data_IF_528370199125
#
_entry.id   IF_528370199125
#
_cell.length_a   1.000
_cell.length_b   1.000
_cell.length_c   1.000
_cell.angle_alpha   90.00
_cell.angle_beta   90.00
_cell.angle_gamma   90.00
#
_symmetry.space_group_name_H-M   'P 1'
#
loop_
_entity.id
_entity.type
_entity.pdbx_description
1 polymer ?
#
# COMPACT_ATOMS: atom_id res chain seq x y z
N UNK A 1 14.23 -12.67 4.00
CA UNK A 1 13.45 -11.88 2.94
C UNK A 1 13.34 -11.01 4.49
N UNK A 2 12.00 -11.43 4.89
CA UNK A 2 11.55 -10.70 6.04
C UNK A 2 11.92 -10.64 7.77
N UNK A 3 13.47 -11.50 7.70
CA UNK A 3 14.03 -11.75 9.33
C UNK A 3 14.11 -10.58 10.13
N UNK A 4 14.43 -9.06 9.01
CA UNK A 4 14.72 -8.05 10.16
C UNK A 4 13.83 -7.01 10.58
N UNK A 5 12.86 -7.23 9.81
CA UNK A 5 11.43 -6.24 9.60
C UNK A 5 10.19 -7.01 10.40
N UNK A 6 10.54 -8.02 10.11
CA UNK A 6 9.43 -8.90 10.82
C UNK A 6 8.71 -8.43 12.45
N UNK A 7 9.74 -8.22 13.18
CA UNK A 7 8.96 -7.66 14.57
C UNK A 7 8.79 -6.02 14.67
N UNK A 8 8.72 -5.66 13.43
CA UNK A 8 7.77 -4.20 13.00
C UNK A 8 6.45 -4.86 12.60
N UNK A 9 6.67 -5.61 11.33
CA UNK A 9 5.09 -5.74 11.36
C UNK A 9 3.83 -6.59 11.98
N UNK A 10 5.14 -7.26 12.76
CA UNK A 10 4.36 -7.91 13.98
C UNK A 10 3.81 -7.00 15.60
N UNK A 11 4.54 -5.53 15.33
CA UNK A 11 4.05 -4.91 16.33
C UNK A 11 2.74 -4.18 16.60
N UNK A 12 2.69 -3.48 15.43
CA UNK A 12 1.13 -3.31 15.09
C UNK A 12 0.19 -3.81 15.53
N UNK A 13 -1.27 -3.85 15.87
CA UNK A 13 -2.81 -4.29 16.56
C UNK A 13 -3.07 -4.77 14.96
N UNK A 14 -3.09 -4.21 13.87
CA UNK A 14 -3.37 -4.76 12.77
C UNK A 14 -2.27 -4.37 11.57
N UNK A 15 -1.77 -4.74 10.93
CA UNK A 15 -1.18 -4.70 9.55
C UNK A 15 -1.03 -4.82 7.97
N UNK A 16 -1.36 -4.01 6.93
CA UNK A 16 -1.40 -4.26 5.64
C UNK A 16 -0.26 -3.94 4.48
N UNK A 17 -0.04 -4.77 4.10
CA UNK A 17 0.79 -4.20 2.39
C UNK A 17 0.00 -4.38 1.56
N UNK A 18 0.57 -3.71 -0.03
CA UNK A 18 0.34 -4.25 -1.25
C UNK A 18 0.65 -5.76 -1.34
N UNK A 19 0.32 -6.67 -2.32
CA UNK A 19 0.99 -7.32 -3.50
C UNK A 19 0.37 -7.26 -5.10
N UNK A 20 1.91 -6.43 -4.96
CA UNK A 20 2.20 -6.28 -6.86
C UNK A 20 2.18 -7.31 -7.43
N UNK A 21 1.34 -8.51 -8.00
CA UNK A 21 1.23 -9.70 -8.81
C UNK A 21 0.23 -10.66 -8.67
N UNK A 22 0.64 -11.37 -9.77
CA UNK A 22 -0.65 -12.91 -9.86
C UNK A 22 0.55 -14.22 -9.09
N UNK A 23 -0.37 -14.69 -8.83
CA UNK A 23 -0.07 -16.45 -8.18
C UNK A 23 0.06 -17.39 -9.54
N UNK A 24 1.19 -17.70 -9.94
CA UNK A 24 1.07 -18.68 -11.06
C UNK A 24 1.30 -20.18 -10.25
N UNK A 25 1.84 -20.55 -9.97
CA UNK A 25 1.67 -21.93 -9.22
C UNK A 25 2.31 -22.79 -10.47
N UNK A 26 2.60 -24.16 -10.13
CA UNK A 26 2.79 -24.97 -11.52
C UNK A 26 2.29 -25.12 -12.96
N UNK A 27 0.68 -25.51 -12.87
CA UNK A 27 0.22 -25.02 -13.82
C UNK A 27 0.59 -23.67 -14.81
N UNK A 28 0.82 -22.73 -14.17
CA UNK A 28 0.65 -21.76 -15.30
C UNK A 28 1.89 -20.87 -15.05
N UNK A 29 3.39 -21.67 -14.10
CA UNK A 29 4.59 -21.27 -14.05
C UNK A 29 4.95 -20.18 -13.59
N UNK A 30 6.11 -19.66 -13.08
CA UNK A 30 6.81 -18.82 -12.58
C UNK A 30 7.52 -17.56 -13.58
N UNK A 31 6.93 -16.59 -13.66
CA UNK A 31 7.39 -15.44 -14.38
C UNK A 31 7.65 -13.99 -13.49
N UNK A 32 8.74 -13.60 -13.91
CA UNK A 32 9.02 -11.59 -13.52
C UNK A 32 8.72 -10.93 -14.19
N UNK A 33 9.38 -9.92 -14.27
CA UNK A 33 9.50 -8.75 -14.58
C UNK A 33 9.28 -9.03 -16.50
N UNK A 34 8.42 -8.83 -17.25
CA UNK A 34 7.59 -7.27 -17.09
C UNK A 34 6.14 -8.28 -16.24
N UNK A 35 5.56 -9.81 -16.37
CA UNK A 35 4.53 -10.21 -15.97
C UNK A 35 4.87 -10.72 -14.66
N UNK A 36 4.64 -10.74 -14.04
CA UNK A 36 4.77 -11.00 -12.57
C UNK A 36 3.70 -12.58 -12.12
N UNK A 37 4.42 -13.61 -12.03
CA UNK A 37 3.72 -14.60 -11.50
C UNK A 37 4.58 -15.49 -10.55
N UNK A 38 3.86 -15.02 -8.85
CA UNK A 38 4.38 -15.46 -8.22
C UNK A 38 4.75 -17.41 -7.35
N UNK A 39 5.50 -17.04 -6.93
CA UNK A 39 4.90 -19.07 -6.23
C UNK A 39 3.83 -18.34 -4.78
N UNK A 40 3.12 -19.61 -4.24
CA UNK A 40 2.12 -19.39 -3.80
C UNK A 40 2.78 -19.06 -2.19
N UNK A 41 4.06 -19.61 -1.85
CA UNK A 41 4.38 -19.56 -0.74
C UNK A 41 4.72 -18.23 -0.26
N UNK A 42 4.82 -16.97 -1.34
CA UNK A 42 5.08 -15.85 -1.56
C UNK A 42 4.22 -15.01 0.11
N UNK A 43 3.32 -15.09 -0.25
CA UNK A 43 1.56 -14.39 0.35
C UNK A 43 1.38 -15.46 1.57
N UNK A 44 2.11 -16.68 2.08
CA UNK A 44 2.21 -17.21 3.47
C UNK A 44 3.07 -16.68 4.19
N UNK A 45 4.31 -16.79 3.24
CA UNK A 45 5.78 -15.60 3.88
C UNK A 45 5.37 -14.00 4.29
N UNK A 46 4.43 -13.46 3.73
CA UNK A 46 4.18 -11.91 3.94
C UNK A 46 2.96 -12.23 5.21
N UNK A 47 1.87 -13.06 5.51
CA UNK A 47 1.15 -13.23 6.07
C UNK A 47 2.10 -13.47 7.56
N UNK A 48 3.06 -14.58 7.48
CA UNK A 48 3.98 -14.90 8.59
C UNK A 48 5.28 -13.91 9.04
N UNK A 49 5.16 -12.93 8.71
CA UNK A 49 5.98 -11.73 8.82
C UNK A 49 5.00 -10.72 9.89
N UNK A 50 4.05 -10.99 9.73
CA UNK A 50 2.88 -10.20 10.63
C UNK A 50 1.68 -9.22 9.94
N UNK A 51 1.84 -9.62 8.54
CA UNK A 51 0.79 -8.99 8.02
C UNK A 51 -0.67 -9.30 7.58
N UNK A 52 -1.58 -8.86 8.42
CA UNK A 52 -3.17 -8.93 8.41
C UNK A 52 -4.02 -8.86 7.34
N UNK A 53 -3.67 -8.03 6.57
CA UNK A 53 -4.64 -7.52 5.13
C UNK A 53 -3.60 -7.56 3.99
N UNK A 54 -3.94 -8.19 2.82
CA UNK A 54 -3.09 -7.49 2.15
C UNK A 54 -4.28 -6.94 0.36
N UNK A 55 -3.01 -6.10 0.08
CA UNK A 55 -3.94 -5.40 -0.96
C UNK A 55 -3.74 -5.86 -2.60
N UNK A 56 -4.61 -6.18 -3.32
CA UNK A 56 -4.43 -7.05 -4.10
C UNK A 56 -5.06 -6.01 -5.79
N UNK A 57 -5.41 -4.83 -5.85
CA UNK A 57 -6.04 -4.10 -6.87
C UNK A 57 -4.45 -2.84 -7.05
N UNK A 58 -4.12 -3.90 -8.09
CA UNK A 58 -2.22 -3.41 -9.15
C UNK A 58 -2.44 -3.12 -9.94
N UNK A 59 -1.61 -2.54 -11.04
CA UNK A 59 -1.92 -2.77 -12.07
C UNK A 59 -1.52 -4.24 -12.60
N UNK A 60 -0.20 -4.98 -12.36
CA UNK A 60 0.49 -5.81 -12.12
C UNK A 60 -0.92 -7.26 -11.50
N UNK A 61 -2.21 -7.00 -11.10
CA UNK A 61 -3.32 -8.14 -10.81
C UNK A 61 -3.84 -9.05 -11.75
N UNK A 62 -3.22 -8.64 -13.15
CA UNK A 62 -3.83 -9.27 -14.19
C UNK A 62 -2.62 -9.86 -15.10
N UNK A 63 -1.55 -9.98 -14.64
CA UNK A 63 -0.33 -10.42 -16.03
C UNK A 63 -0.26 -11.47 -15.99
N UNK A 64 -0.80 -12.50 -14.94
CA UNK A 64 -1.49 -13.96 -15.76
C UNK A 64 -2.43 -14.24 -16.41
N UNK A 65 -3.18 -13.23 -17.04
CA UNK A 65 -4.30 -13.44 -17.49
C UNK A 65 -5.64 -13.63 -16.62
N UNK A 66 -6.49 -13.75 -16.48
CA UNK A 66 -7.88 -14.71 -16.35
C UNK A 66 -7.59 -15.80 -15.66
N UNK A 67 -7.01 -16.80 -16.13
CA UNK A 67 -6.15 -18.27 -15.17
C UNK A 67 -5.65 -17.57 -13.70
N UNK A 68 -4.86 -17.02 -13.89
CA UNK A 68 -3.85 -16.12 -12.83
C UNK A 68 -4.63 -15.24 -11.91
N UNK A 69 -5.32 -14.59 -12.33
CA UNK A 69 -6.23 -13.70 -11.58
C UNK A 69 -7.00 -14.26 -10.32
N UNK A 70 -8.30 -15.38 -11.06
CA UNK A 70 -8.81 -16.36 -10.20
C UNK A 70 -7.63 -17.11 -9.46
N UNK A 71 -7.20 -18.16 -9.96
CA UNK A 71 -5.99 -18.70 -8.93
C UNK A 71 -5.77 -18.02 -8.20
N UNK A 72 -4.96 -16.76 -7.99
CA UNK A 72 -4.76 -15.86 -6.78
C UNK A 72 -5.76 -15.56 -5.88
N UNK A 73 -7.00 -15.25 -5.90
CA UNK A 73 -7.82 -15.37 -5.22
C UNK A 73 -7.43 -16.73 -4.61
N UNK A 74 -8.12 -17.43 -5.40
CA UNK A 74 -9.06 -18.95 -5.01
C UNK A 74 -7.56 -19.30 -3.73
N UNK A 75 -6.36 -19.16 -3.80
CA UNK A 75 -5.00 -19.30 -2.90
C UNK A 75 -5.20 -18.68 -1.57
N UNK A 76 -4.96 -17.03 -1.64
CA UNK A 76 -5.63 -16.55 -0.55
C UNK A 76 -6.79 -17.40 0.18
N UNK A 77 -7.88 -17.35 -0.05
CA UNK A 77 -8.77 -18.25 0.45
C UNK A 77 -8.62 -19.44 1.15
N UNK A 78 -8.33 -20.13 0.24
CA UNK A 78 -7.58 -21.45 0.27
C UNK A 78 -6.90 -21.52 1.35
N UNK A 79 -5.67 -20.46 1.88
CA UNK A 79 -5.07 -20.36 2.94
C UNK A 79 -4.99 -19.06 3.94
N UNK A 80 -6.41 -18.97 4.36
CA UNK A 80 -7.19 -18.48 4.67
C UNK A 80 -7.01 -17.08 5.28
N UNK A 81 -5.62 -16.46 4.02
CA UNK A 81 -5.45 -15.35 4.02
C UNK A 81 -6.13 -14.05 3.89
N UNK A 82 -6.41 -13.20 4.54
CA UNK A 82 -7.33 -11.64 4.53
C UNK A 82 -6.79 -10.87 3.30
N UNK A 83 -7.69 -10.35 2.31
CA UNK A 83 -7.49 -9.69 1.38
C UNK A 83 -8.58 -8.71 0.35
N UNK A 84 -8.59 -7.80 -0.09
CA UNK A 84 -9.26 -6.92 -0.65
C UNK A 84 -8.57 -6.10 -1.94
N UNK A 85 -9.55 -5.86 -2.92
CA UNK A 85 -9.12 -4.66 -3.83
C UNK A 85 -9.49 -6.00 -5.50
N UNK A 86 -9.61 -7.35 -5.09
CA UNK A 86 -10.39 -8.32 -5.78
C UNK A 86 -11.40 -9.22 -5.32
N UNK A 87 -12.20 -9.36 -5.95
CA UNK A 87 -13.32 -10.42 -5.71
C UNK A 87 -13.59 -12.04 -6.40
N UNK A 88 -14.21 -12.77 -5.65
CA UNK A 88 -14.16 -14.15 -6.46
C UNK A 88 -15.77 -14.06 -7.41
N UNK A 89 -16.97 -12.98 -6.73
CA UNK A 89 -17.63 -12.75 -7.49
C UNK A 89 -17.88 -11.51 -6.92
N UNK A 90 -19.14 -10.68 -8.43
CA UNK A 90 -20.08 -10.21 -7.90
C UNK A 90 -20.97 -10.00 -6.91
N UNK A 91 -21.02 -10.83 -6.35
CA UNK A 91 -21.88 -10.69 -4.54
C UNK A 91 -21.19 -10.51 -3.37
N UNK A 92 -19.60 -10.82 -3.65
CA UNK A 92 -18.81 -10.36 -2.46
C UNK A 92 -18.29 -8.91 -2.26
N UNK A 93 -18.12 -8.25 -0.90
CA UNK A 93 -17.80 -7.14 -0.86
C UNK A 93 -16.61 -6.52 -1.88
N UNK A 94 -16.74 -5.13 -2.14
CA UNK A 94 -15.55 -4.75 -2.59
C UNK A 94 -14.43 -3.91 -1.59
N UNK A 95 -14.79 -4.28 -0.10
CA UNK A 95 -14.32 -3.68 0.91
C UNK A 95 -13.89 -5.14 2.03
N UNK A 96 -13.11 -4.67 2.46
CA UNK A 96 -12.63 -5.42 3.97
C UNK A 96 -12.83 -4.25 4.89
N UNK A 97 -13.82 -5.27 6.34
CA UNK A 97 -13.84 -4.64 7.42
C UNK A 97 -13.10 -5.30 8.62
N UNK A 98 -12.66 -4.98 9.16
CA UNK A 98 -11.28 -5.57 10.43
C UNK A 98 -12.05 -5.17 11.65
N UNK A 99 -11.66 -6.04 12.13
CA UNK A 99 -11.92 -5.42 13.41
C UNK A 99 -10.17 -5.46 14.91
N UNK A 100 -9.97 -3.97 14.73
CA UNK A 100 -8.91 -4.22 15.80
C UNK A 100 -9.10 -3.81 16.86
N UNK A 101 -8.51 -4.44 17.60
CA UNK A 101 -9.06 -4.14 19.51
C UNK A 101 -10.25 -3.89 19.63
N UNK A 102 -11.63 -4.17 19.22
CA UNK A 102 -12.82 -3.49 19.21
C UNK A 102 -12.91 -2.24 18.42
N UNK A 103 -12.17 -1.63 17.56
CA UNK A 103 -12.65 -0.86 16.48
C UNK A 103 -12.81 -1.39 15.43
N UNK A 104 -13.50 -1.30 14.59
CA UNK A 104 -13.92 -1.41 12.77
C UNK A 104 -13.12 -0.37 12.32
N UNK A 105 -12.53 -1.12 11.51
CA UNK A 105 -11.66 -0.17 10.56
C UNK A 105 -12.60 -0.72 8.80
N UNK A 106 -12.54 -0.01 8.12
CA UNK A 106 -12.97 -0.22 7.19
C UNK A 106 -11.90 -0.05 6.12
N UNK A 107 -11.65 -0.92 5.14
CA UNK A 107 -10.38 -0.86 3.88
C UNK A 107 -10.86 -1.26 2.41
N UNK A 108 -10.81 -0.17 1.46
CA UNK A 108 -10.81 -0.55 0.37
C UNK A 108 -9.87 -0.28 -0.23
N UNK A 109 -9.57 -0.84 -1.54
CA UNK A 109 -8.20 -0.83 -2.49
C UNK A 109 -8.56 -0.53 -3.84
N UNK A 110 -7.98 0.28 -4.33
CA UNK A 110 -8.13 0.87 -6.07
C UNK A 110 -6.89 0.55 -6.89
N UNK A 111 -7.24 0.26 -8.46
CA UNK A 111 -6.26 0.58 -9.17
C UNK A 111 -6.54 1.40 -9.93
N UNK A 112 -5.84 2.65 -11.02
CA UNK A 112 -5.92 2.86 -12.02
C UNK A 112 -6.28 2.05 -13.35
N UNK A 113 -6.97 2.23 -14.68
CA UNK A 113 -6.83 1.81 -15.59
C UNK A 113 -5.90 2.30 -16.76
N UNK A 114 -5.14 1.17 -17.65
CA UNK A 114 -4.75 2.27 -18.45
C UNK A 114 -5.47 2.19 -19.83
N UNK A 115 -5.32 3.12 -20.23
CA UNK A 115 -6.10 3.67 -21.62
C UNK A 115 -6.29 2.15 -22.50
N UNK A 116 -7.71 2.10 -22.87
CA UNK A 116 -7.99 0.89 -23.69
C UNK A 116 -9.70 0.85 -23.98
N UNK A 117 -10.01 -0.65 -24.27
CA UNK A 117 -11.53 -0.92 -24.55
C UNK A 117 -11.57 -1.60 -23.43
N UNK A 118 -12.87 -1.31 -22.70
CA UNK A 118 -12.81 -1.61 -21.28
C UNK A 118 -12.38 -2.03 -20.28
N UNK A 119 -12.13 -2.44 -19.21
CA UNK A 119 -11.29 -2.40 -18.01
C UNK A 119 -10.02 -2.82 -19.00
N UNK A 120 -8.67 -2.55 -18.74
CA UNK A 120 -7.77 -2.50 -18.37
C UNK A 120 -6.71 -2.05 -17.85
N UNK A 121 -5.47 -3.06 -17.57
CA UNK A 121 -4.23 -3.13 -16.33
C UNK A 121 -3.10 -3.00 -16.85
N UNK A 122 -2.47 -2.43 -16.85
CA UNK A 122 -0.95 -2.64 -17.47
C UNK A 122 -0.49 -2.76 -18.83
N UNK A 123 -2.00 -2.20 -19.93
CA UNK A 123 -2.22 -2.33 -21.00
C UNK A 123 -2.79 -3.81 -21.66
N UNK A 124 -2.85 -4.76 -20.50
CA UNK A 124 -3.56 -6.11 -20.68
C UNK A 124 -4.97 -5.75 -20.41
N UNK A 125 -6.18 -5.85 -21.54
CA UNK A 125 -7.13 -5.91 -21.41
C UNK A 125 -7.54 -7.36 -20.84
N UNK A 126 -8.82 -7.08 -19.45
CA UNK A 126 -9.64 -7.95 -18.94
C UNK A 126 -10.37 -8.74 -19.76
N UNK A 127 -10.63 -10.09 -19.88
CA UNK A 127 -12.19 -10.24 -19.89
C UNK A 127 -13.33 -9.67 -19.48
N UNK A 128 -14.22 -9.58 -20.20
CA UNK A 128 -15.41 -8.72 -19.68
C UNK A 128 -15.77 -9.81 -18.34
N UNK A 129 -15.93 -10.74 -18.25
CA UNK A 129 -16.62 -11.17 -17.37
C UNK A 129 -15.62 -10.94 -15.82
N UNK A 130 -14.73 -10.53 -15.68
CA UNK A 130 -13.35 -10.27 -14.67
C UNK A 130 -13.74 -8.78 -14.54
N UNK A 131 -14.24 -7.66 -15.50
CA UNK A 131 -14.18 -6.51 -15.24
C UNK A 131 -14.63 -6.24 -13.80
N UNK A 132 -15.68 -6.63 -13.44
CA UNK A 132 -16.39 -6.36 -11.72
C UNK A 132 -16.22 -7.41 -10.89
N UNK A 133 -14.76 -8.00 -11.32
CA UNK A 133 -14.28 -8.69 -9.99
C UNK A 133 -12.82 -7.73 -9.35
N UNK A 134 -12.72 -6.92 -9.90
CA UNK A 134 -11.12 -6.02 -9.68
C UNK A 134 -11.65 -4.58 -8.84
N UNK A 135 -11.67 -4.13 -8.11
CA UNK A 135 -11.62 -2.67 -7.82
C UNK A 135 -10.32 -1.19 -8.55
N UNK A 136 -10.99 -0.78 -9.88
CA UNK A 136 -10.35 0.18 -10.56
C UNK A 136 -10.81 1.45 -10.80
N UNK A 137 -10.34 1.93 -11.66
CA UNK A 137 -10.85 3.77 -11.89
C UNK A 137 -9.86 3.95 -13.30
N UNK A 138 -10.60 4.48 -13.81
CA UNK A 138 -10.55 5.36 -15.15
C UNK A 138 -10.20 6.66 -14.74
N UNK A 139 -9.23 7.17 -15.06
CA UNK A 139 -8.94 8.75 -15.26
C UNK A 139 -9.77 9.73 -15.77
N UNK A 140 -10.30 9.09 -16.88
CA UNK A 140 -11.37 9.91 -17.89
C UNK A 140 -13.00 9.47 -17.30
N UNK A 141 -13.11 9.09 -16.41
CA UNK A 141 -14.51 8.41 -16.01
C UNK A 141 -14.61 8.69 -14.24
N UNK A 142 -13.63 9.89 -13.83
CA UNK A 142 -13.62 9.51 -12.06
C UNK A 142 -15.04 9.60 -11.83
N UNK A 143 -16.26 10.18 -11.68
CA UNK A 143 -17.48 10.41 -11.93
C UNK A 143 -18.02 9.12 -10.87
N UNK A 144 -17.52 8.35 -11.52
CA UNK A 144 -18.09 6.88 -11.86
C UNK A 144 -17.26 6.28 -10.50
N UNK A 145 -16.08 6.12 -10.69
CA UNK A 145 -15.36 5.81 -9.08
C UNK A 145 -15.63 6.37 -7.81
N UNK A 146 -16.20 8.42 -7.97
CA UNK A 146 -16.39 8.47 -6.76
C UNK A 146 -17.91 7.84 -5.95
N UNK A 147 -18.59 7.78 -7.39
CA UNK A 147 -20.09 7.17 -6.70
C UNK A 147 -19.99 5.93 -6.12
N UNK A 148 -19.03 5.26 -6.92
CA UNK A 148 -18.96 4.11 -6.16
C UNK A 148 -18.23 4.22 -4.38
N UNK A 149 -17.02 4.75 -4.50
CA UNK A 149 -16.00 4.75 -3.51
C UNK A 149 -17.38 5.32 -2.15
N UNK A 150 -18.48 6.37 -2.62
CA UNK A 150 -18.98 6.99 -1.64
C UNK A 150 -20.20 5.67 -0.91
N UNK A 151 -20.78 4.93 -2.25
CA UNK A 151 -21.41 3.62 -1.47
C UNK A 151 -20.78 2.96 -1.08
N UNK A 152 -19.42 1.90 -0.87
CA UNK A 152 -18.31 1.36 -0.49
C UNK A 152 -18.48 1.84 1.07
N UNK A 153 -17.88 3.35 1.19
CA UNK A 153 -17.96 3.97 2.40
C UNK A 153 -19.31 3.58 3.15
N UNK A 154 -20.85 3.51 2.49
CA UNK A 154 -21.69 4.24 3.45
C UNK A 154 -21.88 2.54 3.65
N UNK A 155 -21.50 1.48 3.00
CA UNK A 155 -21.47 0.12 3.03
C UNK A 155 -20.70 -0.47 4.46
N UNK A 156 -19.15 0.50 4.24
CA UNK A 156 -18.38 0.27 5.58
C UNK A 156 -18.96 0.90 6.82
N UNK A 157 -19.26 1.98 6.50
CA UNK A 157 -20.29 2.26 7.93
C UNK A 157 -21.45 1.52 8.64
N UNK A 158 -22.26 1.28 7.42
CA UNK A 158 -23.39 0.41 7.89
C UNK A 158 -22.69 -1.26 8.49
N UNK A 159 -21.55 -1.74 7.80
CA UNK A 159 -21.47 -2.73 8.48
C UNK A 159 -20.82 -2.40 9.86
N UNK A 160 -20.36 -1.33 10.58
CA UNK A 160 -19.92 -1.00 11.47
C UNK A 160 -17.93 -0.05 11.61
N UNK A 161 -17.70 0.31 10.58
CA UNK A 161 -16.61 0.44 10.44
C UNK A 161 -16.92 2.51 10.98
N UNK A 162 -15.68 2.59 11.72
CA UNK A 162 -15.53 3.88 12.64
C UNK A 162 -14.35 4.61 11.87
N UNK A 163 -13.59 3.96 10.62
CA UNK A 163 -12.45 4.73 10.42
C UNK A 163 -12.56 4.20 9.33
N UNK A 164 -11.88 4.45 8.01
CA UNK A 164 -12.13 4.19 6.92
C UNK A 164 -11.11 4.65 6.16
N UNK A 165 -10.05 3.52 5.78
CA UNK A 165 -8.16 3.43 5.22
C UNK A 165 -8.86 3.18 3.26
N UNK A 166 -8.59 4.23 2.70
CA UNK A 166 -8.48 4.07 1.00
C UNK A 166 -6.82 3.70 0.86
N UNK A 167 -6.55 2.41 0.06
CA UNK A 167 -5.03 1.77 -0.65
C UNK A 167 -5.84 2.46 -1.89
N UNK A 168 -4.52 3.38 -2.18
CA UNK A 168 -4.83 3.73 -3.86
C UNK A 168 -3.54 3.48 -4.98
N UNK A 169 -3.09 2.83 -6.02
CA UNK A 169 -2.30 2.11 -6.83
C UNK A 169 -2.52 3.19 -7.87
N UNK A 170 -1.87 3.92 -8.09
CA UNK A 170 -1.81 5.24 -8.82
C UNK A 170 -0.93 6.02 -9.25
N UNK A 171 -1.01 7.29 -9.74
CA UNK A 171 0.07 8.16 -10.67
C UNK A 171 1.07 7.71 -11.37
N UNK A 172 2.00 7.95 -11.57
CA UNK A 172 3.04 7.39 -12.53
C UNK A 172 4.74 7.40 -11.74
N UNK A 173 4.88 6.13 -12.59
CA UNK A 173 6.02 5.52 -12.09
C UNK A 173 6.79 6.58 -11.93
N UNK A 174 8.21 6.24 -10.97
CA UNK A 174 9.34 6.70 -11.22
C UNK A 174 9.27 8.21 -10.94
N UNK A 175 8.56 9.21 -10.43
CA UNK A 175 8.40 10.58 -9.76
C UNK A 175 8.06 10.84 -8.46
N UNK A 176 8.70 11.42 -7.94
CA UNK A 176 8.66 11.89 -6.66
C UNK A 176 8.16 12.95 -5.98
N UNK A 177 7.42 13.13 -7.04
CA UNK A 177 6.32 14.24 -7.05
C UNK A 177 4.80 13.68 -6.97
N UNK A 178 3.55 13.54 -6.55
CA UNK A 178 2.35 13.31 -6.89
C UNK A 178 1.60 14.18 -7.64
N UNK A 179 1.22 14.00 -8.73
CA UNK A 179 0.32 14.60 -9.70
C UNK A 179 -1.12 15.71 -9.79
N UNK A 180 -1.41 16.56 -10.29
CA UNK A 180 -2.29 17.34 -10.09
C UNK A 180 -4.01 15.90 -9.79
N UNK A 181 -3.87 14.77 -11.02
CA UNK A 181 -4.63 14.03 -10.68
C UNK A 181 -5.07 13.35 -9.23
N UNK A 182 -3.56 13.07 -8.96
CA UNK A 182 -3.76 12.25 -7.30
C UNK A 182 -4.49 13.28 -6.32
N UNK A 183 -3.67 14.62 -6.52
CA UNK A 183 -4.80 15.37 -5.27
C UNK A 183 -5.86 15.40 -5.52
N UNK A 184 -6.37 15.90 -6.47
CA UNK A 184 -7.97 15.83 -6.77
C UNK A 184 -8.64 14.71 -6.09
N UNK A 185 -7.78 12.95 -6.59
CA UNK A 185 -9.43 12.21 -6.12
C UNK A 185 -8.67 12.15 -4.38
N UNK A 186 -7.56 12.56 -3.73
CA UNK A 186 -7.67 12.86 -2.44
C UNK A 186 -8.14 13.39 -1.80
N UNK A 187 -8.52 14.52 -2.66
CA UNK A 187 -9.46 15.69 -1.79
C UNK A 187 -10.75 15.29 -1.69
N UNK A 188 -10.75 14.23 -3.34
CA UNK A 188 -12.36 14.02 -3.27
C UNK A 188 -12.50 12.89 -2.34
N UNK A 189 -11.89 11.98 -1.70
CA UNK A 189 -12.08 10.73 -0.72
C UNK A 189 -11.75 11.53 0.58
N UNK A 190 -11.27 12.85 1.04
CA UNK A 190 -11.56 13.71 2.43
C UNK A 190 -13.10 13.83 2.24
N UNK A 191 -13.26 14.26 1.32
CA UNK A 191 -14.77 15.12 1.31
C UNK A 191 -15.79 13.96 1.15
N UNK A 192 -15.75 12.78 0.69
CA UNK A 192 -16.54 11.37 0.86
C UNK A 192 -16.29 10.90 2.43
N UNK A 193 -14.94 11.10 3.29
CA UNK A 193 -14.86 10.92 4.56
C UNK A 193 -14.27 9.52 4.72
N UNK A 194 -13.43 9.93 3.96
CA UNK A 194 -11.91 8.79 4.07
C UNK A 194 -11.13 8.93 5.44
N UNK A 195 -10.78 8.39 6.03
CA UNK A 195 -9.63 8.88 7.21
C UNK A 195 -8.35 9.16 7.03
N UNK A 196 -7.99 8.05 6.19
CA UNK A 196 -6.71 7.47 6.03
C UNK A 196 -6.12 7.46 4.28
N UNK A 197 -5.41 7.57 3.59
CA UNK A 197 -5.00 7.29 2.56
C UNK A 197 -3.68 7.00 2.16
N UNK A 198 -3.44 5.86 1.39
CA UNK A 198 -2.50 5.11 1.63
C UNK A 198 -1.69 4.77 0.08
N UNK A 199 -0.89 5.45 -0.50
CA UNK A 199 -0.87 5.42 -2.11
C UNK A 199 0.64 4.47 -2.04
N UNK A 200 0.79 3.67 -3.55
CA UNK A 200 1.72 2.68 -4.31
C UNK A 200 1.19 2.95 -5.29
N UNK A 201 1.99 2.44 -6.29
CA UNK A 201 2.27 2.43 -7.57
C UNK A 201 3.81 3.19 -8.20
N UNK A 202 3.96 4.60 -7.31
CA UNK A 202 5.08 5.19 -7.84
C UNK A 202 6.72 4.49 -8.26
N UNK A 203 6.78 3.33 -7.26
CA UNK A 203 7.71 2.67 -6.91
C UNK A 203 8.95 3.47 -6.17
N UNK A 204 8.62 4.95 -5.67
CA UNK A 204 9.28 6.25 -5.29
C UNK A 204 8.69 5.99 -3.97
N UNK A 205 9.17 7.01 -2.71
CA UNK A 205 8.31 7.55 -1.69
C UNK A 205 7.84 8.76 -2.29
N UNK A 206 6.42 9.32 -2.15
CA UNK A 206 5.78 10.67 -2.33
C UNK A 206 5.70 11.10 -1.22
N UNK A 207 5.18 12.37 -0.96
CA UNK A 207 5.12 13.70 -0.03
C UNK A 207 3.61 12.74 0.79
N UNK A 208 3.80 13.39 2.06
CA UNK A 208 3.14 12.92 3.00
C UNK A 208 2.17 14.14 3.47
N UNK A 209 0.55 14.16 3.09
CA UNK A 209 0.16 15.45 3.33
C UNK A 209 -1.24 15.49 4.35
N UNK A 210 -2.29 16.28 4.66
CA UNK A 210 -3.05 16.17 5.40
C UNK A 210 -4.20 16.94 4.27
N UNK A 211 -5.47 16.52 4.21
CA UNK A 211 -6.19 16.86 3.73
C UNK A 211 -7.82 17.03 4.57
N UNK A 212 -8.33 18.51 4.19
CA UNK A 212 -9.71 19.18 4.85
C UNK A 212 -10.55 19.19 4.67
N UNK A 213 -11.85 18.31 4.80
CA UNK A 213 -12.82 18.61 4.13
C UNK A 213 -13.47 19.74 4.71
N UNK A 214 -13.48 21.10 4.03
CA UNK A 214 -13.91 22.08 4.04
C UNK A 214 -15.50 22.86 4.66
N UNK A 215 -16.15 21.62 4.18
CA UNK A 215 -18.03 21.80 5.10
C UNK A 215 -18.40 21.24 6.22
N UNK A 216 -17.00 20.28 6.81
CA UNK A 216 -17.35 20.00 8.46
C UNK A 216 -16.32 19.58 8.89
N UNK A 217 -15.00 20.22 8.52
CA UNK A 217 -13.28 19.80 9.13
C UNK A 217 -13.26 18.66 9.53
N UNK A 218 -13.41 18.06 8.56
CA UNK A 218 -13.09 16.47 8.89
C UNK A 218 -11.59 16.10 8.30
N UNK A 219 -10.66 15.70 8.89
CA UNK A 219 -8.86 15.73 8.16
C UNK A 219 -8.76 14.49 8.06
N UNK A 220 -8.20 13.90 6.84
CA UNK A 220 -7.44 12.90 6.70
C UNK A 220 -5.65 12.98 6.25
N UNK A 221 -5.58 11.59 6.66
CA UNK A 221 -3.84 11.73 6.49
C UNK A 221 -3.66 10.70 4.96
N UNK A 222 -2.32 11.30 4.27
CA UNK A 222 -2.68 10.85 2.82
C UNK A 222 -1.18 10.65 2.94
N UNK A 223 -0.57 9.69 2.45
CA UNK A 223 0.92 9.06 1.54
C UNK A 223 0.75 8.97 0.25
N UNK A 224 0.85 9.62 -0.72
CA UNK A 224 0.84 9.25 -1.43
C UNK A 224 1.84 8.44 -2.90
N UNK A 225 2.84 7.80 -2.10
CA UNK A 225 3.53 6.30 -2.46
C UNK A 225 4.10 5.93 -1.32
N UNK A 226 4.18 4.95 -0.41
CA UNK A 226 4.97 4.29 0.20
C UNK A 226 6.00 3.98 -0.42
N UNK A 227 6.41 4.13 -1.61
CA UNK A 227 7.72 3.35 -2.46
C UNK A 227 7.91 2.10 -2.16
N UNK A 228 8.84 1.43 -2.14
CA UNK A 228 9.18 -0.25 -1.97
C UNK A 228 9.10 -1.14 -0.88
N UNK A 229 8.59 -1.31 -0.36
CA UNK A 229 8.68 -2.81 0.91
C UNK A 229 9.89 -3.89 0.00
N UNK A 230 9.26 -4.30 -1.02
CA UNK A 230 10.51 -5.41 -1.88
C UNK A 230 10.55 -5.41 -3.30
N UNK A 231 11.52 -5.29 -3.49
CA UNK A 231 12.00 -5.05 -5.50
C UNK A 231 13.21 -5.18 -5.58
N UNK A 232 13.63 -5.12 -6.67
CA UNK A 232 14.45 -5.72 -7.92
C UNK A 232 15.04 -4.45 -8.17
N UNK A 233 13.99 -3.30 -8.19
CA UNK A 233 14.44 -2.07 -9.19
C UNK A 233 15.81 -1.42 -8.60
N UNK A 234 17.23 -1.87 -8.86
CA UNK A 234 18.23 -1.45 -8.38
C UNK A 234 18.78 0.03 -8.68
N UNK A 235 19.22 0.82 -8.44
CA UNK A 235 20.53 1.77 -8.73
C UNK A 235 20.80 1.90 -10.33
N UNK A 236 21.52 0.30 -10.14
CA UNK A 236 22.24 -0.01 -11.28
C UNK A 236 21.25 -0.68 -12.65
N UNK A 237 20.09 -1.08 -12.29
CA UNK A 237 18.92 -1.31 -13.46
C UNK A 237 18.29 -0.70 -13.84
N UNK A 238 18.11 0.72 -12.53
CA UNK A 238 17.34 1.62 -13.28
C UNK A 238 17.92 3.19 -13.90
N UNK A 239 18.81 2.75 -14.63
CA UNK A 239 20.41 4.10 -14.78
C UNK A 239 19.33 4.64 -16.16
N UNK A 240 18.22 4.82 -16.80
CA UNK A 240 17.44 5.82 -17.49
C UNK A 240 16.20 6.07 -16.54
N UNK A 241 15.57 5.46 -15.70
CA UNK A 241 14.14 5.92 -15.34
C UNK A 241 15.09 6.63 -14.09
N UNK A 242 15.36 5.85 -12.43
CA UNK A 242 16.09 5.85 -11.39
C UNK A 242 17.11 5.95 -10.91
N UNK A 243 18.01 6.68 -11.19
CA UNK A 243 19.61 5.95 -11.29
C UNK A 243 19.78 6.33 -9.67
N UNK A 244 18.84 7.16 -9.21
CA UNK A 244 19.41 7.71 -7.54
C UNK A 244 18.94 7.21 -6.29
N UNK A 245 18.89 5.43 -7.05
CA UNK A 245 18.50 5.10 -5.37
C UNK A 245 16.79 4.71 -4.62
N UNK A 246 16.05 5.68 -4.90
CA UNK A 246 14.89 6.03 -4.71
C UNK A 246 14.11 4.84 -4.53
N UNK A 247 13.99 4.03 -5.45
CA UNK A 247 13.44 2.95 -6.02
C UNK A 247 14.00 1.35 -5.11
N UNK A 248 14.82 1.89 -4.33
CA UNK A 248 15.30 0.66 -2.74
C UNK A 248 14.68 1.21 -2.19
N UNK A 249 13.93 1.89 -1.95
CA UNK A 249 13.25 3.17 -0.43
C UNK A 249 12.23 3.13 -0.17
N UNK A 250 11.68 2.49 0.92
CA UNK A 250 10.31 2.34 1.63
C UNK A 250 10.07 2.83 2.97
N UNK A 251 8.64 2.72 3.19
CA UNK A 251 8.25 3.18 3.92
C UNK A 251 7.21 2.02 4.89
N UNK A 252 7.06 1.77 6.22
CA UNK A 252 6.15 1.64 6.96
C UNK A 252 5.56 2.28 7.55
N UNK A 253 3.96 2.86 7.89
CA UNK A 253 3.44 4.26 8.37
C UNK A 253 3.01 3.44 9.59
N UNK A 254 2.64 4.01 10.68
CA UNK A 254 2.15 3.89 11.40
C UNK A 254 0.62 4.65 12.13
N UNK A 255 -0.76 4.27 11.78
CA UNK A 255 -1.27 5.25 12.28
C UNK A 255 -1.79 4.80 13.93
N UNK A 256 -1.98 5.61 15.18
CA UNK A 256 -2.45 5.32 16.20
C UNK A 256 -3.54 6.13 16.01
N UNK A 257 -4.61 4.76 16.60
CA UNK A 257 -5.78 5.27 16.64
C UNK A 257 -6.53 6.23 17.71
N UNK A 258 -7.56 6.78 18.04
CA UNK A 258 -8.18 7.03 19.36
C UNK A 258 -9.61 6.81 19.50
N UNK A 259 -10.40 6.14 20.36
CA UNK A 259 -11.70 5.93 20.30
C UNK A 259 -11.82 7.15 21.33
N UNK A 260 -12.92 8.15 21.40
CA UNK A 260 -13.57 8.80 22.58
C UNK A 260 -14.96 7.92 23.10
N UNK A 261 -15.77 8.06 24.44
CA UNK A 261 -16.75 7.62 24.87
C UNK A 261 -17.63 7.30 24.03
N UNK A 262 -17.70 8.51 22.51
CA UNK A 262 -19.06 8.21 22.13
C UNK A 262 -18.95 7.31 21.14
N UNK A 263 -17.57 6.70 21.25
CA UNK A 263 -17.61 6.07 19.72
C UNK A 263 -16.91 6.91 18.43
N UNK A 264 -16.58 7.84 18.28
CA UNK A 264 -15.88 8.40 17.09
C UNK A 264 -14.42 8.15 17.95
N UNK A 265 -13.75 7.59 15.94
CA UNK A 265 -12.52 7.14 15.86
C UNK A 265 -11.55 8.66 15.13
N UNK A 266 -10.46 8.61 15.83
CA UNK A 266 -9.53 9.49 14.99
C UNK A 266 -7.85 9.21 15.25
N UNK A 267 -7.01 9.70 14.57
CA UNK A 267 -5.97 9.32 14.45
C UNK A 267 -5.36 10.25 15.89
N UNK A 268 -4.45 9.50 16.21
CA UNK A 268 -4.21 10.43 17.62
C UNK A 268 -2.72 10.72 17.37
N UNK A 269 -1.93 10.02 16.64
CA UNK A 269 -0.17 9.69 16.52
C UNK A 269 0.21 9.14 14.87
N UNK A 270 0.68 9.70 14.20
CA UNK A 270 1.48 9.11 12.70
C UNK A 270 2.69 9.25 13.07
N UNK A 271 3.53 7.96 12.74
CA UNK A 271 4.96 7.85 12.60
C UNK A 271 5.46 6.87 11.35
N UNK A 272 6.41 6.88 11.27
CA UNK A 272 7.13 6.23 9.80
C UNK A 272 8.24 5.69 10.29
N UNK A 273 8.74 4.68 9.31
CA UNK A 273 9.52 3.76 9.47
C UNK A 273 10.05 3.43 8.22
N UNK A 274 11.65 4.28 7.82
CA UNK A 274 12.17 4.41 6.50
C UNK A 274 12.46 2.70 6.70
N UNK A 275 12.21 2.15 5.44
CA UNK A 275 13.28 0.46 5.39
C UNK A 275 14.06 0.87 3.84
N UNK A 276 15.08 0.15 4.05
CA UNK A 276 15.68 0.05 2.72
C UNK A 276 15.58 -1.64 2.36
N UNK A 277 15.73 -1.90 0.72
CA UNK A 277 15.89 -3.32 0.30
C UNK A 277 17.11 -3.25 0.09
N UNK A 278 18.23 -4.26 0.99
CA UNK A 278 19.09 -4.87 0.91
C UNK A 278 19.23 -5.93 -0.33
N UNK A 279 20.28 -5.86 -1.39
CA UNK A 279 20.10 -6.86 -2.15
C UNK A 279 21.80 -7.73 -1.26
N UNK A 280 21.57 -9.05 -1.18
CA UNK A 280 23.49 -9.30 -1.45
C UNK A 280 23.28 -10.90 -2.54
N UNK A 281 24.63 -11.22 -2.76
CA UNK A 281 24.83 -12.55 -2.83
C UNK A 281 25.01 -13.76 -2.49
N UNK A 282 24.57 -14.87 -2.22
CA UNK A 282 24.40 -16.02 -1.82
C UNK A 282 23.40 -17.26 -2.38
N UNK A 283 24.39 -18.42 -3.34
CA UNK A 283 23.88 -19.37 -3.87
C UNK A 283 22.68 -18.31 -4.84
N UNK A 284 23.12 -17.36 -5.53
CA UNK A 284 21.82 -16.52 -6.07
C UNK A 284 21.58 -15.04 -5.41
N UNK A 285 20.62 -14.59 -5.93
CA UNK A 285 20.53 -12.91 -5.68
C UNK A 285 19.73 -13.37 -4.51
N UNK A 286 19.68 -12.58 -3.20
CA UNK A 286 18.76 -12.30 -1.52
C UNK A 286 18.83 -11.01 -1.71
N UNK A 287 17.81 -11.12 -0.64
CA UNK A 287 17.12 -9.76 0.09
C UNK A 287 16.46 -9.62 1.32
N UNK A 288 17.02 -8.60 2.40
CA UNK A 288 16.14 -8.78 3.25
C UNK A 288 15.73 -6.78 2.97
N UNK A 289 14.22 -6.75 3.72
CA UNK A 289 14.02 -5.38 3.96
C UNK A 289 14.39 -4.96 5.33
N UNK A 290 15.58 -3.71 5.31
CA UNK A 290 16.16 -3.85 6.81
C UNK A 290 15.62 -2.35 7.19
N UNK A 291 14.98 -1.77 8.64
CA UNK A 291 14.11 -1.53 8.99
C UNK A 291 15.60 -0.10 9.53
N UNK A 292 15.28 1.10 9.15
CA UNK A 292 16.05 2.14 9.49
C UNK A 292 15.80 3.01 10.55
N UNK A 293 15.88 2.68 11.91
CA UNK A 293 15.21 2.90 12.67
C UNK A 293 16.44 3.52 13.75
N UNK A 294 17.34 2.85 13.77
CA UNK A 294 19.41 2.97 14.06
C UNK A 294 20.12 2.70 12.65
N UNK A 295 20.30 4.09 11.89
CA UNK A 295 21.19 3.31 11.29
C UNK A 295 22.19 3.08 11.91
N UNK A 296 22.88 3.94 12.78
CA UNK A 296 24.54 3.65 13.25
C UNK A 296 24.85 3.01 13.84
N UNK A 297 23.47 1.96 14.40
CA UNK A 297 23.61 0.38 15.03
C UNK A 297 23.42 -0.62 13.77
N UNK A 298 22.76 -0.50 12.99
CA UNK A 298 22.21 -1.44 12.00
C UNK A 298 23.12 -2.80 11.87
N UNK A 299 24.30 -1.94 11.62
CA UNK A 299 25.23 -3.41 10.99
C UNK A 299 25.15 -4.22 12.49
N UNK A 300 25.79 -3.58 13.37
CA UNK A 300 25.83 -4.82 15.15
C UNK A 300 23.86 -5.23 14.87
N UNK A 301 23.11 -4.81 15.01
CA UNK A 301 21.56 -5.25 14.83
C UNK A 301 21.39 -6.28 13.95
N UNK A 302 21.84 -6.52 12.74
CA UNK A 302 22.19 -7.12 11.28
C UNK A 302 22.86 -8.20 11.43
N UNK A 303 24.08 -7.90 11.57
CA UNK A 303 25.52 -8.65 11.65
C UNK A 303 25.81 -8.52 10.19
N UNK A 304 25.06 -8.03 9.34
CA UNK A 304 25.70 -7.23 8.01
C UNK A 304 26.64 -6.27 8.56
N UNK A 305 27.74 -6.61 7.54
CA UNK A 305 28.84 -5.03 7.74
C UNK A 305 29.34 -4.86 6.31
N UNK A 306 29.03 -5.06 5.49
CA UNK A 306 29.02 -4.31 4.01
C UNK A 306 27.81 -3.72 3.14
N UNK A 307 27.24 -3.14 4.48
CA UNK A 307 26.01 -1.55 4.08
C UNK A 307 26.73 -0.90 3.82
N UNK A 308 27.61 -0.39 3.54
CA UNK A 308 28.77 0.72 3.32
C UNK A 308 27.98 2.06 3.44
N UNK A 309 27.76 3.04 2.60
CA UNK A 309 26.72 4.25 3.48
C UNK A 309 25.20 4.02 2.64
N UNK A 310 25.23 2.84 2.18
CA UNK A 310 23.74 3.10 1.36
C UNK A 310 22.67 3.35 2.28
N UNK A 311 22.65 2.57 3.29
CA UNK A 311 21.34 2.56 4.35
C UNK A 311 21.41 4.19 4.94
N UNK A 312 22.21 4.76 5.17
CA UNK A 312 22.17 6.19 5.52
C UNK A 312 21.44 7.10 4.57
N UNK A 313 22.31 6.54 3.19
CA UNK A 313 21.61 7.54 2.05
C UNK A 313 19.87 7.22 2.13
N UNK A 314 19.81 5.85 2.05
CA UNK A 314 18.14 5.51 2.00
C UNK A 314 17.38 6.18 3.21
N UNK A 315 17.88 6.14 4.28
CA UNK A 315 17.20 6.95 5.38
C UNK A 315 17.36 8.56 4.63
N UNK A 316 17.89 9.46 4.41
CA UNK A 316 18.37 10.66 4.52
C UNK A 316 17.08 10.94 2.86
N UNK A 317 17.35 10.26 1.91
CA UNK A 317 16.33 10.49 0.61
C UNK A 317 15.09 10.29 1.66
N UNK A 318 15.03 9.52 2.11
CA UNK A 318 13.46 8.76 2.87
C UNK A 318 12.96 10.25 3.58
N UNK A 319 13.57 10.60 4.63
CA UNK A 319 13.37 11.85 5.28
C UNK A 319 13.52 13.17 4.68
N UNK A 320 13.93 13.02 3.57
CA UNK A 320 13.97 14.37 2.91
C UNK A 320 13.06 14.88 2.29
N UNK A 321 12.24 13.65 1.61
CA UNK A 321 10.96 13.11 1.02
C UNK A 321 9.83 13.22 1.93
N UNK A 322 9.93 12.97 2.93
CA UNK A 322 8.50 12.33 3.88
C UNK A 322 8.56 13.73 4.84
N UNK A 323 9.79 14.30 5.44
CA UNK A 323 9.91 14.67 6.67
C UNK A 323 9.17 16.16 6.99
N UNK A 324 9.25 17.09 6.25
CA UNK A 324 7.85 17.97 5.94
C UNK A 324 6.63 17.77 6.43
N UNK A 325 5.80 16.89 5.56
CA UNK A 325 4.63 16.09 5.76
C UNK A 325 4.19 15.34 7.02
N UNK A 326 5.45 14.60 7.50
CA UNK A 326 5.01 14.05 8.19
C UNK A 326 5.29 15.12 9.48
N UNK A 327 6.07 16.16 9.85
CA UNK A 327 5.83 17.10 10.78
C UNK A 327 4.14 17.56 10.37
N UNK A 328 3.99 18.48 9.46
CA UNK A 328 2.71 18.71 9.14
C UNK A 328 1.53 17.56 9.99
N UNK A 329 1.60 16.23 9.36
CA UNK A 329 0.68 15.52 9.55
C UNK A 329 0.81 15.07 11.65
N UNK A 330 2.14 15.24 12.31
CA UNK A 330 1.75 14.77 13.65
C UNK A 330 1.49 16.29 14.45
N UNK A 331 0.97 17.83 13.66
CA UNK A 331 1.11 18.95 14.07
C UNK A 331 -0.16 19.02 13.44
N UNK A 332 -0.41 18.37 12.72
CA UNK A 332 -2.28 18.26 12.77
C UNK A 332 -3.12 17.15 13.95
N UNK A 333 -3.01 15.88 13.90
CA UNK A 333 -3.44 14.57 14.37
C UNK A 333 -3.15 14.75 15.94
N UNK A 334 -1.84 15.16 16.16
CA UNK A 334 -1.42 15.13 17.41
C UNK A 334 -1.87 16.21 18.80
N UNK A 335 -2.84 17.28 18.37
CA UNK A 335 -3.21 18.74 19.18
C UNK A 335 -4.43 18.33 19.84
N UNK A 336 -4.71 16.89 19.97
CA UNK A 336 -6.17 15.60 20.96
C UNK A 336 -5.81 16.35 22.39
N UNK A 337 -4.55 15.95 22.89
CA UNK A 337 -3.80 16.08 24.19
C UNK A 337 -4.26 17.29 25.05
N UNK A 338 -4.38 18.41 24.17
CA UNK A 338 -5.01 19.97 24.95
C UNK A 338 -6.26 20.24 25.12
N UNK A 339 -7.04 19.58 25.01
CA UNK A 339 -7.99 19.82 25.12
C UNK A 339 -9.06 19.43 26.09
N UNK A 340 -8.72 18.84 27.20
CA UNK A 340 -9.81 19.00 28.40
C UNK A 340 -9.33 19.85 29.42
#
# INVERSE_FOLDING_TARGET
>A
VYKFITPYYSAPDFMTCEFEGTLGGPELGYSGYPNFKSPDVIIENIRDSGVDLQMLATNHSYDGLSAAFHRTMEVYEKDGIAYTGMRQTTSDKRYYVADVDGVKVGFMDYVYETTGTGVNLNGIPLEQKDWDLINSFDYDDLDTFYQEAEQNIKDMKADGARFIVANMHWGLEYHLTESDDQREIAQKLCDLGVDALIGGHPHCLQPIDVFENAADGHQMFCIFSEGNALSNQRTYLMTNEMPTGHTEDGVMVTLSLHQDTAGNVTIKDVDVLPTWVYRFQENGSKYYILPLDDVDGLAKKTGITDLGDDAKNSYERTMEELGDGLAKAKAAFGKNEKGE
#
